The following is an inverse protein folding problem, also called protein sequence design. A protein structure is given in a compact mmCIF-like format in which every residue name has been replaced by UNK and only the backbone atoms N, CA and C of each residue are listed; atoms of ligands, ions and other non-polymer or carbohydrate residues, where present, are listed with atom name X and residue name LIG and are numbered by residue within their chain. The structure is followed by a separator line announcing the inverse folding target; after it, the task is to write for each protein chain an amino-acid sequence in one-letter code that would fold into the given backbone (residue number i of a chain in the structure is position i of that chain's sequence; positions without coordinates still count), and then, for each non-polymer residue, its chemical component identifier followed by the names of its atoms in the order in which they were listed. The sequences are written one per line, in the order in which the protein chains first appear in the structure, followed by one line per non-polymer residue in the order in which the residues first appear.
data_IF_156331009154
#
_entry.id   IF_156331009154
#
_cell.length_a   1.000
_cell.length_b   1.000
_cell.length_c   1.000
_cell.angle_alpha   90.00
_cell.angle_beta   90.00
_cell.angle_gamma   90.00
#
_symmetry.space_group_name_H-M   'P 1'
#
loop_
_entity.id
_entity.type
_entity.pdbx_description
1 polymer ?
#
# COMPACT_ATOMS: atom_id res chain seq x y z
N UNK A 1 18.74 -19.15 -39.60
CA UNK A 1 20.22 -18.27 -39.51
C UNK A 1 19.36 -17.03 -37.98
N UNK A 2 18.62 -16.21 -38.02
CA UNK A 2 18.56 -15.39 -37.24
C UNK A 2 18.47 -16.34 -35.65
N UNK A 3 16.96 -16.97 -35.74
CA UNK A 3 16.41 -17.95 -34.60
C UNK A 3 17.68 -18.64 -34.21
N UNK A 4 18.94 -19.03 -34.82
CA UNK A 4 20.62 -20.35 -34.35
C UNK A 4 20.87 -19.09 -33.40
N UNK A 5 21.36 -17.41 -33.80
CA UNK A 5 21.77 -16.55 -33.19
C UNK A 5 21.31 -16.39 -31.81
N UNK A 6 19.66 -16.25 -31.74
CA UNK A 6 19.25 -15.77 -30.76
C UNK A 6 19.05 -17.33 -29.81
N UNK A 7 18.93 -18.33 -30.07
CA UNK A 7 19.30 -19.78 -29.41
C UNK A 7 20.38 -19.36 -28.55
N UNK A 8 22.07 -19.44 -29.74
CA UNK A 8 23.64 -19.31 -28.91
C UNK A 8 23.78 -17.76 -28.33
N UNK A 9 22.77 -17.07 -28.45
CA UNK A 9 22.79 -15.82 -27.23
C UNK A 9 22.40 -16.37 -25.79
N UNK A 10 21.33 -17.16 -25.73
CA UNK A 10 20.67 -17.64 -24.98
C UNK A 10 21.44 -18.93 -23.91
N UNK A 11 22.13 -19.56 -24.81
CA UNK A 11 22.33 -20.38 -24.28
C UNK A 11 24.16 -20.90 -24.04
N UNK A 12 24.92 -19.76 -24.56
CA UNK A 12 26.06 -19.74 -24.43
C UNK A 12 26.35 -18.63 -23.30
N UNK A 13 28.13 -18.36 -23.31
CA UNK A 13 29.12 -17.77 -22.21
C UNK A 13 28.12 -16.37 -21.53
N UNK A 14 27.42 -15.74 -22.73
CA UNK A 14 27.22 -14.28 -22.31
C UNK A 14 25.25 -14.45 -22.06
N UNK A 15 25.24 -15.41 -22.33
CA UNK A 15 23.45 -15.55 -21.54
C UNK A 15 23.37 -14.32 -20.01
N UNK A 16 24.21 -14.70 -19.37
CA UNK A 16 24.21 -14.37 -18.14
C UNK A 16 24.31 -12.03 -18.23
N UNK A 17 25.05 -11.83 -19.23
CA UNK A 17 24.24 -10.36 -19.66
C UNK A 17 23.25 -10.06 -20.40
N UNK A 18 22.18 -10.83 -20.77
CA UNK A 18 20.99 -10.80 -20.94
C UNK A 18 19.63 -10.68 -19.82
N UNK A 19 20.58 -11.57 -18.66
CA UNK A 19 19.66 -11.95 -17.26
C UNK A 19 20.15 -10.42 -16.76
N UNK A 20 21.38 -9.98 -16.72
CA UNK A 20 21.85 -9.16 -16.26
C UNK A 20 20.90 -7.71 -16.65
N UNK A 21 21.13 -7.62 -18.22
CA UNK A 21 19.68 -6.63 -18.86
C UNK A 21 18.58 -6.82 -17.92
N UNK A 22 17.66 -7.63 -18.05
CA UNK A 22 16.41 -8.17 -17.50
C UNK A 22 16.51 -8.08 -16.39
N UNK A 23 17.33 -7.76 -15.56
CA UNK A 23 16.91 -7.56 -14.07
C UNK A 23 17.19 -5.58 -13.83
N UNK A 24 18.53 -5.02 -14.63
CA UNK A 24 18.49 -4.01 -14.95
C UNK A 24 17.14 -2.98 -14.90
N UNK A 25 16.21 -3.48 -16.13
CA UNK A 25 15.61 -3.47 -16.97
C UNK A 25 13.95 -3.09 -16.27
N UNK A 26 14.08 -4.19 -15.60
CA UNK A 26 12.93 -4.59 -14.03
C UNK A 26 13.18 -3.63 -13.31
N UNK A 27 14.65 -3.45 -12.76
CA UNK A 27 14.54 -2.96 -11.56
C UNK A 27 14.30 -0.99 -11.80
N UNK A 28 14.89 -0.52 -13.26
CA UNK A 28 14.97 0.39 -13.67
C UNK A 28 12.77 0.97 -13.67
N UNK A 29 12.37 0.00 -14.33
CA UNK A 29 11.59 0.08 -14.47
C UNK A 29 10.02 0.00 -12.88
N UNK A 30 10.40 -0.61 -11.51
CA UNK A 30 9.97 -0.72 -10.78
C UNK A 30 10.50 1.00 -9.98
N UNK A 31 11.64 1.73 -10.34
CA UNK A 31 11.91 2.54 -9.80
C UNK A 31 11.45 3.91 -10.55
N UNK A 32 11.01 3.65 -11.51
CA UNK A 32 10.21 4.40 -12.70
C UNK A 32 8.96 4.69 -12.58
N UNK A 33 8.52 3.67 -11.84
CA UNK A 33 7.02 3.49 -11.36
C UNK A 33 6.32 4.29 -10.01
N UNK A 34 7.93 3.95 -9.06
CA UNK A 34 7.72 4.71 -7.92
C UNK A 34 7.00 4.00 -7.12
N UNK A 35 7.01 4.45 -5.89
CA UNK A 35 6.49 3.72 -4.49
C UNK A 35 5.06 4.59 -4.90
N UNK A 36 3.98 3.32 -4.76
CA UNK A 36 2.44 3.31 -5.28
C UNK A 36 1.70 3.18 -3.89
N UNK A 37 1.76 4.89 -3.17
CA UNK A 37 1.15 5.22 -1.81
C UNK A 37 -0.12 4.66 -1.69
N UNK A 38 -1.08 4.56 -3.26
CA UNK A 38 -2.42 4.38 -3.33
C UNK A 38 -3.03 2.93 -2.68
N UNK A 39 -1.77 1.90 -2.08
CA UNK A 39 -1.69 0.39 -1.68
C UNK A 39 -2.75 1.13 -0.94
N UNK A 40 -2.58 1.75 0.18
CA UNK A 40 -3.77 2.48 1.97
C UNK A 40 -4.54 3.34 1.42
N UNK A 41 -4.49 3.39 0.20
CA UNK A 41 -5.58 4.56 -0.13
C UNK A 41 -6.96 3.90 -0.23
N UNK A 42 -8.27 4.19 0.48
CA UNK A 42 -9.04 4.38 -0.51
C UNK A 42 -9.78 4.11 -1.44
N UNK A 43 -9.93 3.66 -2.16
CA UNK A 43 -10.62 4.52 -4.01
C UNK A 43 -10.97 5.62 -3.68
N UNK A 44 -11.18 6.23 -4.97
CA UNK A 44 -11.58 7.94 -4.97
C UNK A 44 -12.97 7.20 -5.39
N UNK A 45 -14.15 7.38 -4.25
CA UNK A 45 -15.72 6.72 -4.91
C UNK A 45 -16.31 7.29 -5.60
N UNK A 46 -15.39 9.17 -5.58
CA UNK A 46 -16.27 10.09 -6.61
C UNK A 46 -15.17 11.06 -7.46
N UNK A 47 -15.63 11.28 -8.41
CA UNK A 47 -15.27 12.25 -9.49
C UNK A 47 -14.56 13.59 -8.57
N UNK A 48 -13.26 13.77 -8.92
CA UNK A 48 -12.41 14.93 -8.29
C UNK A 48 -13.04 16.61 -8.15
N UNK A 49 -13.88 16.94 -9.19
CA UNK A 49 -14.40 18.23 -9.11
C UNK A 49 -15.89 17.84 -8.84
N UNK A 50 -16.55 16.56 -8.18
CA UNK A 50 -17.85 16.88 -7.38
C UNK A 50 -18.10 17.45 -6.17
N UNK A 51 -19.59 17.74 -5.76
CA UNK A 51 -19.55 18.43 -4.42
C UNK A 51 -18.94 17.80 -3.59
N UNK A 52 -19.15 16.60 -3.67
CA UNK A 52 -18.73 15.46 -2.32
C UNK A 52 -17.41 15.63 -2.29
N UNK A 53 -16.63 15.76 -3.20
CA UNK A 53 -15.09 16.05 -2.88
C UNK A 53 -14.55 17.40 -2.69
N UNK A 54 -15.83 18.67 -2.87
CA UNK A 54 -15.54 19.92 -2.22
C UNK A 54 -15.59 20.06 -1.14
N UNK A 55 -16.79 19.30 -0.62
CA UNK A 55 -17.35 18.99 0.82
C UNK A 55 -16.05 18.28 1.75
N UNK A 56 -15.35 17.40 1.24
CA UNK A 56 -14.55 16.45 2.11
C UNK A 56 -13.41 17.60 1.86
N UNK A 57 -12.82 18.08 0.69
CA UNK A 57 -11.62 19.08 1.34
C UNK A 57 -12.02 20.38 2.22
N UNK A 58 -13.19 21.05 1.91
CA UNK A 58 -13.68 22.08 3.49
C UNK A 58 -13.94 21.60 4.56
N UNK A 59 -14.06 19.86 4.85
CA UNK A 59 -14.21 19.47 6.13
C UNK A 59 -12.75 19.04 6.90
N UNK A 60 -11.46 19.29 5.95
CA UNK A 60 -10.46 19.40 6.55
C UNK A 60 -9.80 20.75 6.88
N UNK A 61 -10.90 21.66 6.55
CA UNK A 61 -10.63 22.52 7.27
C UNK A 61 -10.54 23.05 8.49
N UNK A 62 -11.80 22.71 9.00
CA UNK A 62 -11.70 22.19 10.50
C UNK A 62 -10.97 21.90 11.35
N UNK A 63 -10.50 22.04 12.97
CA UNK A 63 -9.76 21.54 13.97
C UNK A 63 -10.34 19.94 13.66
N UNK A 64 -9.59 18.75 13.54
CA UNK A 64 -9.59 17.45 13.46
C UNK A 64 -10.66 16.70 11.99
N UNK A 65 -10.92 17.62 11.28
CA UNK A 65 -11.56 17.13 10.17
C UNK A 65 -11.15 16.34 9.40
N UNK A 66 -9.81 16.11 9.39
CA UNK A 66 -8.65 15.34 8.49
C UNK A 66 -8.39 13.64 9.34
N UNK A 67 -9.02 13.75 11.14
CA UNK A 67 -8.36 13.01 11.53
C UNK A 67 -9.50 11.45 11.33
N UNK A 68 -8.89 10.77 11.19
CA UNK A 68 -9.36 9.23 11.19
C UNK A 68 -9.40 8.29 12.57
N UNK A 69 -10.48 7.99 13.64
CA UNK A 69 -10.45 7.96 14.67
C UNK A 69 -9.87 6.29 14.29
N UNK A 70 -8.76 6.01 15.40
CA UNK A 70 -8.42 4.21 15.30
C UNK A 70 -9.62 3.94 16.37
N UNK A 71 -10.03 2.48 16.29
CA UNK A 71 -11.07 1.90 16.94
C UNK A 71 -10.20 0.28 17.49
N UNK A 72 -9.63 0.45 18.80
CA UNK A 72 -9.25 -0.80 19.31
C UNK A 72 -10.13 -1.72 20.17
N UNK A 73 -10.44 -2.65 19.17
CA UNK A 73 -11.75 -3.72 19.60
C UNK A 73 -10.58 -4.83 20.94
N UNK A 74 -11.04 -4.92 21.99
CA UNK A 74 -10.81 -5.82 23.02
C UNK A 74 -11.65 -6.64 23.20
N UNK A 75 -11.21 -7.89 23.22
CA UNK A 75 -12.27 -9.07 23.80
C UNK A 75 -11.57 -10.17 24.21
N UNK A 76 -12.17 -10.83 25.58
CA UNK A 76 -11.48 -11.71 26.50
C UNK A 76 -11.76 -13.26 25.53
N UNK A 77 -11.01 -13.93 26.18
CA UNK A 77 -10.94 -15.39 25.05
C UNK A 77 -11.96 -16.22 25.55
N UNK A 78 -12.26 -16.10 26.85
CA UNK A 78 -13.46 -16.76 27.57
C UNK A 78 -14.92 -16.03 27.34
N UNK A 79 -15.04 -15.47 27.18
CA UNK A 79 -16.23 -15.18 26.69
C UNK A 79 -16.82 -13.87 27.65
N UNK A 80 -15.82 -13.73 28.51
CA UNK A 80 -16.56 -13.14 29.87
C UNK A 80 -17.01 -11.30 29.57
N UNK A 81 -17.57 -11.11 30.56
CA UNK A 81 -18.05 -9.20 29.84
C UNK A 81 -16.40 -9.13 30.45
N UNK A 82 -15.90 -7.85 29.35
CA UNK A 82 -14.88 -6.49 30.91
C UNK A 82 -15.51 -6.30 31.78
N UNK A 83 -14.04 -6.33 32.18
CA UNK A 83 -14.46 -5.34 33.88
C UNK A 83 -14.00 -4.51 34.07
N UNK A 84 -14.25 -3.66 34.59
CA UNK A 84 -13.81 -2.31 35.11
C UNK A 84 -12.08 -2.10 34.29
N UNK A 85 -11.64 -3.27 35.32
CA UNK A 85 -9.71 -3.12 35.57
C UNK A 85 -8.84 -3.42 33.79
N UNK A 86 -10.21 -4.07 33.10
CA UNK A 86 -9.61 -4.55 31.68
C UNK A 86 -9.57 -3.39 30.66
N UNK A 87 -11.07 -2.86 31.11
CA UNK A 87 -11.37 -1.35 29.90
C UNK A 87 -10.17 -0.06 30.51
N UNK A 88 -9.69 -0.12 31.63
CA UNK A 88 -8.53 0.80 32.33
C UNK A 88 -7.03 0.45 31.79
N UNK A 89 -6.95 -1.31 32.10
CA UNK A 89 -5.42 -1.70 31.28
C UNK A 89 -5.97 -1.50 29.78
N UNK A 90 -6.81 -1.43 28.80
CA UNK A 90 -6.98 -1.04 27.26
C UNK A 90 -6.94 0.10 26.98
N UNK A 91 -7.23 1.36 27.44
CA UNK A 91 -6.92 2.82 27.88
C UNK A 91 -5.63 3.00 28.03
N UNK A 92 -4.92 2.66 28.79
CA UNK A 92 -3.28 2.49 29.30
C UNK A 92 -2.44 1.56 28.31
N UNK A 93 -3.01 1.20 27.07
CA UNK A 93 -2.51 0.69 25.92
C UNK A 93 -2.10 1.39 24.76
N UNK A 94 -3.24 2.57 24.79
CA UNK A 94 -3.60 3.62 23.69
C UNK A 94 -2.03 4.52 23.98
#
# INVERSE_FOLDING_TARGET
MVWDRVAAALTGRWSWLLALGAILLGAGFMAAVGANGAAGQAPLSVPTGSDSARVDAMARQFPGGDRVPLILVVSRADGAALSPADVSAAQAAR
#
